data_IF_079735757323
#
_entry.id   IF_079735757323
#
_cell.length_a   1.000
_cell.length_b   1.000
_cell.length_c   1.000
_cell.angle_alpha   90.00
_cell.angle_beta   90.00
_cell.angle_gamma   90.00
#
_symmetry.space_group_name_H-M   'P 1'
#
loop_
_entity.id
_entity.type
_entity.pdbx_description
1 polymer ?
#
# COMPACT_ATOMS: atom_id res chain seq x y z
N UNK A 1 -19.04 -1.57 -17.46
CA UNK A 1 -18.68 -1.84 -16.26
C UNK A 1 -16.72 -1.80 -16.13
N UNK A 2 -15.83 -1.82 -17.18
CA UNK A 2 -14.62 -1.79 -16.92
C UNK A 2 -14.17 -0.49 -16.32
N UNK A 3 -15.09 0.81 -16.36
CA UNK A 3 -14.80 1.88 -15.23
C UNK A 3 -14.50 1.84 -13.96
N UNK A 4 -15.73 1.29 -13.49
CA UNK A 4 -16.08 1.41 -12.47
C UNK A 4 -15.02 0.09 -11.35
N UNK A 5 -14.71 -1.28 -12.22
CA UNK A 5 -13.76 -1.63 -11.91
C UNK A 5 -12.51 -1.17 -11.64
N UNK A 6 -12.23 -0.59 -12.73
CA UNK A 6 -10.88 0.34 -12.59
C UNK A 6 -10.62 1.48 -11.41
N UNK A 7 -11.71 2.01 -11.44
CA UNK A 7 -11.62 3.08 -10.22
C UNK A 7 -11.27 2.32 -8.62
N UNK A 8 -12.07 1.19 -8.50
CA UNK A 8 -11.85 0.30 -7.50
C UNK A 8 -10.19 0.05 -7.23
N UNK A 9 -10.05 -0.54 -7.78
CA UNK A 9 -8.72 -1.04 -7.63
C UNK A 9 -7.52 -0.22 -7.86
N UNK A 10 -7.51 0.98 -7.96
CA UNK A 10 -7.10 2.24 -8.30
C UNK A 10 -7.23 3.05 -6.78
N UNK A 11 -8.16 2.96 -6.27
CA UNK A 11 -8.73 3.70 -4.96
C UNK A 11 -8.06 2.56 -3.87
N UNK A 12 -8.13 1.34 -4.39
CA UNK A 12 -7.51 0.30 -3.39
C UNK A 12 -5.69 0.28 -3.33
N UNK A 13 -5.28 0.75 -4.53
CA UNK A 13 -3.74 0.45 -4.64
C UNK A 13 -3.62 1.81 -4.07
N UNK A 14 -4.14 3.41 -3.96
CA UNK A 14 -3.69 3.98 -3.21
C UNK A 14 -4.05 4.09 -1.85
N UNK A 15 -5.41 3.40 -1.27
CA UNK A 15 -5.93 3.00 0.21
C UNK A 15 -4.47 2.63 0.32
N UNK A 16 -3.91 1.69 -0.24
CA UNK A 16 -2.94 0.02 0.36
C UNK A 16 -1.28 1.13 0.57
N UNK A 17 -1.20 1.59 -0.57
CA UNK A 17 0.28 2.83 -0.77
C UNK A 17 0.28 3.87 0.51
N UNK A 18 -0.96 4.61 0.81
CA UNK A 18 -1.29 5.49 2.21
C UNK A 18 -1.21 4.79 3.64
N UNK A 19 -1.70 3.59 3.45
CA UNK A 19 -1.26 2.24 5.12
C UNK A 19 -0.03 2.56 4.73
N UNK A 20 0.89 2.29 3.87
CA UNK A 20 2.37 2.06 4.08
C UNK A 20 2.90 3.07 4.60
N UNK A 21 2.92 4.43 3.85
CA UNK A 21 3.01 5.67 4.13
C UNK A 21 2.95 5.86 5.81
N UNK A 22 1.93 6.20 6.24
CA UNK A 22 1.50 6.01 7.81
C UNK A 22 2.49 4.98 8.17
N UNK A 23 2.46 3.66 7.79
CA UNK A 23 3.55 2.47 8.70
C UNK A 23 5.08 3.09 8.88
N UNK A 24 5.32 3.92 7.86
CA UNK A 24 6.87 4.34 7.53
C UNK A 24 6.93 5.27 8.24
N UNK A 25 6.23 6.56 8.48
CA UNK A 25 5.90 7.98 9.12
C UNK A 25 6.04 7.78 10.55
N UNK A 26 4.97 6.91 11.11
CA UNK A 26 4.59 6.70 12.69
C UNK A 26 5.15 5.42 12.89
N UNK A 27 5.20 4.47 12.49
CA UNK A 27 5.73 3.22 12.75
C UNK A 27 4.43 2.46 13.58
N UNK A 28 3.08 2.73 12.88
CA UNK A 28 1.74 2.17 13.62
C UNK A 28 1.63 1.11 12.21
N UNK A 29 1.45 -0.01 12.82
CA UNK A 29 1.01 -1.26 12.29
C UNK A 29 -0.41 -1.66 12.14
N UNK A 30 -1.12 -2.33 11.42
CA UNK A 30 -2.37 -2.81 11.39
C UNK A 30 -2.06 -4.11 12.60
N UNK A 31 -3.09 -4.18 13.19
CA UNK A 31 -3.42 -5.26 14.18
C UNK A 31 -4.00 -6.60 13.58
N UNK A 32 -3.16 -7.27 13.17
CA UNK A 32 -3.29 -8.77 12.27
C UNK A 32 -3.46 -9.84 13.29
N UNK A 33 -3.83 -9.17 14.47
CA UNK A 33 -4.43 -10.52 15.47
C UNK A 33 -5.39 -10.26 15.86
N UNK A 34 -6.41 -9.15 15.54
CA UNK A 34 -7.42 -8.81 15.71
C UNK A 34 -8.24 -9.85 14.07
N UNK A 35 -7.58 -10.29 13.22
CA UNK A 35 -8.49 -10.95 12.24
C UNK A 35 -8.09 -12.56 12.33
N UNK A 36 -9.03 -12.83 12.76
CA UNK A 36 -9.47 -14.51 13.31
C UNK A 36 -9.28 -15.29 12.17
N UNK A 37 -9.74 -14.65 11.06
CA UNK A 37 -9.70 -15.96 9.42
C UNK A 37 -7.91 -15.78 9.21
N UNK A 38 -7.29 -16.59 9.04
CA UNK A 38 -6.16 -16.65 8.56
C UNK A 38 -6.30 -16.18 7.25
N UNK A 39 -6.82 -17.01 6.51
CA UNK A 39 -7.18 -16.39 5.06
C UNK A 39 -7.26 -15.15 4.98
N UNK A 40 -8.52 -14.30 5.85
CA UNK A 40 -8.27 -12.96 5.58
C UNK A 40 -6.79 -11.80 6.14
N UNK A 41 -6.74 -12.81 7.09
CA UNK A 41 -4.81 -12.30 7.34
C UNK A 41 -3.97 -12.33 6.38
N UNK A 42 -4.21 -13.39 5.51
CA UNK A 42 -3.18 -13.56 4.43
C UNK A 42 -3.65 -12.00 3.03
N UNK A 43 -4.94 -12.35 3.28
CA UNK A 43 -5.32 -11.71 2.22
C UNK A 43 -4.87 -10.01 2.30
N UNK A 44 -5.51 -9.44 3.96
CA UNK A 44 -4.57 -8.58 4.16
C UNK A 44 -3.01 -8.02 4.11
N UNK A 45 -2.74 -9.29 4.66
CA UNK A 45 -1.17 -9.22 4.38
C UNK A 45 -1.11 -8.94 2.75
N UNK A 46 -0.94 -9.74 2.23
CA UNK A 46 -0.46 -9.00 0.34
C UNK A 46 -1.36 -7.67 0.47
N UNK A 47 -2.07 -7.57 0.66
CA UNK A 47 -2.84 -5.80 0.55
C UNK A 47 -1.71 -4.84 0.97
N UNK A 48 -1.68 -5.15 1.90
CA UNK A 48 -0.43 -4.25 2.85
C UNK A 48 0.70 -4.40 2.21
N UNK A 49 1.22 -5.36 1.92
CA UNK A 49 2.37 -5.72 1.49
C UNK A 49 2.27 -5.21 0.00
N UNK A 50 1.47 -4.88 -0.76
CA UNK A 50 1.37 -4.12 -1.82
C UNK A 50 1.69 -2.86 -2.01
N UNK A 51 1.23 -1.91 -1.04
CA UNK A 51 1.34 -0.53 -0.63
C UNK A 51 2.59 -0.23 -0.16
N UNK A 52 3.82 -0.95 0.37
CA UNK A 52 4.99 -0.99 0.58
C UNK A 52 5.59 -1.15 -0.75
N UNK A 53 5.66 -2.23 -1.56
CA UNK A 53 6.08 -2.27 -2.98
C UNK A 53 5.48 -1.07 -3.59
N UNK A 54 4.76 -0.32 -3.53
CA UNK A 54 4.14 0.34 -4.69
C UNK A 54 5.03 1.55 -4.09
N UNK A 55 5.07 1.85 -2.56
CA UNK A 55 5.64 3.12 -2.41
C UNK A 55 7.49 3.08 -2.80
N UNK A 56 7.75 2.38 -2.04
CA UNK A 56 9.18 1.54 -2.69
C UNK A 56 9.66 1.70 -4.31
N UNK A 57 8.65 1.55 -5.11
CA UNK A 57 8.60 1.68 -6.38
C UNK A 57 8.90 3.33 -6.55
N UNK A 58 7.53 3.75 -6.29
CA UNK A 58 7.61 5.39 -6.28
C UNK A 58 8.87 6.08 -5.86
N UNK A 59 9.75 5.43 -4.40
CA UNK A 59 10.47 6.14 -4.00
C UNK A 59 11.86 6.39 -4.86
N UNK A 60 11.80 4.91 -5.64
CA UNK A 60 12.82 4.92 -6.55
C UNK A 60 12.82 5.43 -7.59
N UNK A 61 11.57 5.36 -7.84
CA UNK A 61 11.83 5.93 -9.43
C UNK A 61 12.22 7.68 -8.87
N UNK A 62 11.26 8.48 -7.92
CA UNK A 62 11.41 9.84 -7.93
C UNK A 62 13.07 10.18 -7.04
N UNK A 63 13.47 9.08 -6.65
CA UNK A 63 15.22 9.64 -6.38
C UNK A 63 15.94 9.50 -7.41
N UNK A 64 15.54 8.65 -8.63
CA UNK A 64 16.11 8.58 -9.91
C UNK A 64 16.31 10.49 -10.88
N UNK A 65 14.87 10.91 -10.45
CA UNK A 65 14.30 11.88 -11.20
C UNK A 65 14.98 13.17 -11.10
N UNK A 66 15.49 13.98 -12.11
CA UNK A 66 16.15 15.34 -11.70
C UNK A 66 15.12 16.44 -11.16
N UNK A 67 14.27 16.00 -10.98
CA UNK A 67 12.88 17.06 -10.13
C UNK A 67 12.71 16.77 -8.94
N UNK A 68 13.65 15.88 -8.05
CA UNK A 68 13.78 15.00 -6.70
C UNK A 68 14.85 15.59 -6.17
N UNK A 69 14.93 15.63 -4.77
CA UNK A 69 15.96 15.45 -4.06
C UNK A 69 16.04 14.48 -2.73
N UNK A 70 16.94 13.79 -2.32
CA UNK A 70 16.74 13.13 -1.03
C UNK A 70 17.03 14.48 0.45
#
# INVERSE_FOLDING_TARGET
>A
MIGRLFHLTVDAALLSTSLAGIRRSTGLTLDMDRIKSEDMRSIVARYLGFGEWAMDTSIAFLGTSAWFRR
#
